data_IF_376448173466
#
_entry.id   IF_376448173466
#
_cell.length_a   1.000
_cell.length_b   1.000
_cell.length_c   1.000
_cell.angle_alpha   90.00
_cell.angle_beta   90.00
_cell.angle_gamma   90.00
#
_symmetry.space_group_name_H-M   'P 1'
#
loop_
_entity.id
_entity.type
_entity.pdbx_description
1 polymer ?
#
# COMPACT_ATOMS: atom_id res chain seq x y z
N UNK A 1 -1.34 4.48 -10.64
CA UNK A 1 -0.88 3.24 -9.35
C UNK A 1 -1.77 3.56 -8.27
N UNK A 2 -1.36 2.23 -7.44
CA UNK A 2 -2.00 2.42 -6.01
C UNK A 2 -0.93 2.14 -5.14
N UNK A 3 -1.24 2.97 -3.90
CA UNK A 3 -0.30 2.29 -2.82
C UNK A 3 -1.08 1.75 -1.84
N UNK A 4 -0.57 0.86 -1.34
CA UNK A 4 -0.93 -0.14 -0.14
C UNK A 4 -0.19 0.28 1.12
N UNK A 5 -0.86 0.97 1.81
CA UNK A 5 -0.38 1.48 2.95
C UNK A 5 -0.92 0.44 4.43
N UNK A 6 0.01 -0.34 5.03
CA UNK A 6 -0.23 -1.03 6.09
C UNK A 6 -0.48 -0.24 7.34
N UNK A 7 -1.29 -0.47 8.15
CA UNK A 7 -1.69 0.84 9.66
C UNK A 7 -1.75 -0.22 10.88
N UNK A 8 -1.85 -0.04 11.93
CA UNK A 8 -2.18 -0.63 13.50
C UNK A 8 -4.08 -0.41 13.17
N UNK A 9 -4.58 0.17 12.38
CA UNK A 9 -6.05 0.41 12.48
C UNK A 9 -6.25 -0.76 11.30
N UNK A 10 -5.69 -0.86 10.13
CA UNK A 10 -6.23 -1.79 9.07
C UNK A 10 -5.25 -1.61 8.13
N UNK A 11 -5.99 -1.72 6.41
CA UNK A 11 -4.79 -1.74 5.21
C UNK A 11 -5.84 -0.40 4.63
N UNK A 12 -4.62 0.02 3.86
CA UNK A 12 -5.40 1.73 3.55
C UNK A 12 -4.84 1.52 1.65
N UNK A 13 -5.50 1.83 0.79
CA UNK A 13 -5.15 1.56 -0.55
C UNK A 13 -5.23 3.24 -0.82
N UNK A 14 -4.15 4.06 -1.47
CA UNK A 14 -3.99 5.24 -1.61
C UNK A 14 -3.83 5.42 -3.27
N UNK A 15 -4.90 6.20 -4.07
CA UNK A 15 -4.60 6.39 -5.55
C UNK A 15 -3.46 7.38 -5.53
N UNK A 16 -2.71 7.40 -6.41
CA UNK A 16 -1.56 8.34 -6.61
C UNK A 16 -1.66 8.79 -7.28
N UNK A 17 -2.01 10.61 -7.63
CA UNK A 17 -2.81 11.87 -8.47
C UNK A 17 -1.30 12.36 -9.25
N UNK A 18 -0.26 12.14 -9.06
CA UNK A 18 1.05 12.36 -9.50
C UNK A 18 1.79 11.90 -9.67
N UNK A 19 2.10 10.73 -10.70
CA UNK A 19 3.51 10.15 -10.73
C UNK A 19 4.07 10.77 -11.18
N UNK A 20 4.52 11.97 -12.04
CA UNK A 20 5.37 12.59 -11.99
C UNK A 20 6.23 13.43 -11.20
N UNK A 21 5.82 13.31 -10.06
CA UNK A 21 6.49 13.80 -8.58
C UNK A 21 7.31 12.66 -8.42
N UNK A 22 7.16 11.81 -8.48
CA UNK A 22 8.07 10.62 -7.68
C UNK A 22 9.69 10.15 -8.29
N UNK A 23 9.46 11.32 -9.32
CA UNK A 23 10.80 11.25 -9.99
C UNK A 23 12.24 11.64 -9.86
N UNK A 24 11.79 12.38 -8.34
CA UNK A 24 12.93 12.70 -7.42
C UNK A 24 12.56 12.33 -6.03
N UNK A 25 13.24 11.31 -5.93
CA UNK A 25 12.61 10.69 -4.32
C UNK A 25 13.45 11.07 -3.46
N UNK A 26 14.80 11.93 -3.28
CA UNK A 26 15.38 12.91 -2.23
C UNK A 26 14.47 13.71 -1.30
N UNK A 27 13.35 14.12 -2.32
CA UNK A 27 12.68 15.23 -1.84
C UNK A 27 11.42 14.66 -1.40
N UNK A 28 10.62 13.51 -1.91
CA UNK A 28 9.15 13.15 -1.34
C UNK A 28 8.90 13.55 -0.21
N UNK A 29 9.93 13.52 0.56
CA UNK A 29 9.60 13.01 2.24
C UNK A 29 8.39 14.93 2.40
N UNK A 30 8.99 15.72 1.44
CA UNK A 30 8.65 17.17 2.11
C UNK A 30 7.35 17.35 1.58
N UNK A 31 6.65 16.59 0.10
CA UNK A 31 5.63 16.27 -0.06
C UNK A 31 4.85 15.60 1.02
N UNK A 32 4.53 15.15 1.80
CA UNK A 32 4.48 14.16 3.05
C UNK A 32 4.50 15.01 4.58
N UNK A 33 4.56 15.79 4.34
CA UNK A 33 5.29 16.99 6.08
C UNK A 33 4.05 17.51 6.19
N UNK A 34 3.20 18.00 5.45
CA UNK A 34 1.52 18.27 6.08
C UNK A 34 0.72 17.57 5.55
N UNK A 35 -0.64 17.53 6.13
CA UNK A 35 -1.98 16.48 5.66
C UNK A 35 -2.64 17.50 4.02
N UNK A 36 -2.20 18.99 4.39
CA UNK A 36 -2.40 19.37 2.80
C UNK A 36 -1.93 19.31 1.89
N UNK A 37 -0.41 18.74 1.42
CA UNK A 37 0.47 18.37 0.95
C UNK A 37 0.66 16.87 0.62
N UNK A 38 -0.02 16.26 1.03
CA UNK A 38 -0.07 14.98 1.47
C UNK A 38 -1.27 14.94 0.14
N UNK A 39 -2.32 15.75 0.55
CA UNK A 39 -3.30 15.11 -0.06
C UNK A 39 -3.52 15.84 -1.88
N UNK A 40 -2.26 16.20 -1.85
CA UNK A 40 -2.39 16.73 -3.67
C UNK A 40 -1.70 15.68 -4.20
N UNK A 41 -0.69 14.25 -3.49
CA UNK A 41 -0.16 13.95 -3.84
C UNK A 41 -0.73 12.25 -4.06
N UNK A 42 -1.65 12.03 -3.01
CA UNK A 42 -2.12 10.86 -2.90
C UNK A 42 -4.05 11.61 -2.29
N UNK A 43 -4.76 10.59 -2.81
CA UNK A 43 -5.75 10.33 -2.16
C UNK A 43 -6.77 9.18 -1.98
N UNK A 44 -7.24 8.98 -0.63
CA UNK A 44 -7.52 7.53 -0.04
C UNK A 44 -8.61 7.09 -0.86
N UNK A 45 -8.64 5.82 -1.33
CA UNK A 45 -9.40 4.87 -2.04
C UNK A 45 -9.92 3.94 -1.53
N UNK A 46 -9.50 3.22 -0.25
CA UNK A 46 -10.22 2.65 0.20
C UNK A 46 -9.49 2.29 1.50
N UNK A 47 -10.18 2.05 3.11
CA UNK A 47 -9.77 1.55 4.24
C UNK A 47 -10.54 0.54 4.49
N UNK A 48 -9.60 -0.57 4.64
CA UNK A 48 -10.55 -1.63 6.01
C UNK A 48 -9.85 -2.23 6.99
N UNK A 49 -10.52 -1.40 7.81
CA UNK A 49 -10.06 -1.61 9.64
C UNK A 49 -10.35 -2.68 9.66
N UNK A 50 -9.13 -3.28 10.93
CA UNK A 50 -9.51 -4.38 12.02
C UNK A 50 -10.65 -4.31 12.81
N UNK A 51 -11.56 -5.10 12.99
CA UNK A 51 -12.38 -5.45 13.31
C UNK A 51 -11.97 -5.48 15.20
N UNK A 52 -11.06 -5.93 15.56
CA UNK A 52 -10.66 -6.11 16.87
C UNK A 52 -9.05 -6.19 16.67
N UNK A 53 -8.42 -6.49 17.82
CA UNK A 53 -7.39 -6.60 18.32
C UNK A 53 -6.37 -7.43 18.17
N UNK A 54 -7.36 -8.80 17.90
CA UNK A 54 -6.73 -10.11 17.68
C UNK A 54 -6.45 -9.90 15.90
N UNK A 55 -7.80 -9.52 15.41
CA UNK A 55 -7.05 -9.37 13.95
C UNK A 55 -5.81 -8.93 13.43
N UNK A 56 -5.92 -7.19 13.98
CA UNK A 56 -4.54 -6.13 13.84
C UNK A 56 -3.55 -7.10 14.66
N UNK A 57 -3.35 -7.52 15.57
CA UNK A 57 -2.18 -8.77 15.94
C UNK A 57 -1.73 -9.33 14.77
N UNK A 58 -2.98 -10.64 14.81
CA UNK A 58 -2.58 -11.42 13.20
C UNK A 58 -2.05 -10.65 12.09
N UNK A 59 -2.31 -9.90 11.81
CA UNK A 59 -2.17 -9.23 10.36
C UNK A 59 -0.59 -7.99 10.95
N UNK A 60 -0.05 -7.82 12.01
CA UNK A 60 0.96 -7.06 12.26
C UNK A 60 2.02 -8.72 12.23
N UNK A 61 1.69 -9.69 12.56
CA UNK A 61 2.42 -11.12 12.73
C UNK A 61 2.99 -11.55 11.43
N UNK A 62 1.75 -11.37 10.76
CA UNK A 62 2.19 -12.09 9.21
C UNK A 62 2.55 -11.22 8.39
N UNK A 63 2.53 -10.29 8.22
CA UNK A 63 3.19 -8.93 7.40
C UNK A 63 4.35 -8.74 8.20
N UNK A 64 5.42 -9.25 9.27
CA UNK A 64 6.64 -9.43 9.33
C UNK A 64 6.92 -10.36 8.67
N UNK A 65 6.44 -11.32 8.54
CA UNK A 65 7.05 -12.38 7.64
C UNK A 65 6.53 -12.03 6.28
N UNK A 66 6.25 -11.37 5.96
CA UNK A 66 5.81 -10.53 4.40
C UNK A 66 4.28 -11.58 3.74
N UNK A 67 3.78 -12.19 4.18
CA UNK A 67 2.53 -12.76 4.09
C UNK A 67 1.37 -11.85 4.58
N UNK A 68 0.58 -11.66 3.52
CA UNK A 68 -1.15 -11.35 3.43
C UNK A 68 -1.76 -12.50 3.86
N UNK A 69 -2.17 -11.58 5.20
CA UNK A 69 -3.87 -12.10 5.46
C UNK A 69 -5.28 -12.56 4.27
N UNK A 70 -6.18 -12.90 5.18
CA UNK A 70 -7.63 -13.40 4.08
C UNK A 70 -7.90 -11.79 3.74
N UNK A 71 -8.43 -11.43 4.53
CA UNK A 71 -8.86 -9.88 4.62
C UNK A 71 -7.99 -8.88 3.46
N UNK A 72 -6.76 -8.74 3.50
CA UNK A 72 -6.05 -8.33 3.19
C UNK A 72 -6.15 -8.65 1.34
N UNK A 73 -6.05 -10.03 1.52
CA UNK A 73 -6.25 -10.60 -0.04
C UNK A 73 -7.29 -10.39 -0.56
N UNK A 74 -8.77 -9.89 -0.02
CA UNK A 74 -9.84 -9.59 -0.07
C UNK A 74 -10.20 -8.10 -0.28
N UNK A 75 -9.42 -7.40 0.17
CA UNK A 75 -9.60 -5.85 0.31
C UNK A 75 -8.75 -5.95 -1.29
N UNK A 76 -7.51 -6.40 -1.53
CA UNK A 76 -7.00 -6.21 -2.74
C UNK A 76 -8.04 -6.75 -3.66
N UNK A 77 -8.67 -7.75 -4.26
CA UNK A 77 -9.29 -8.57 -4.98
C UNK A 77 -10.85 -7.37 -5.61
N UNK A 78 -10.80 -6.52 -4.17
CA UNK A 78 -11.97 -5.48 -4.43
C UNK A 78 -12.06 -4.45 -4.74
N UNK A 79 -10.75 -3.99 -4.73
CA UNK A 79 -10.42 -2.46 -5.15
C UNK A 79 -8.91 -2.65 -5.78
N UNK A 80 -8.37 -3.52 -6.28
CA UNK A 80 -7.74 -3.41 -7.32
C UNK A 80 -7.63 -4.10 -8.13
N UNK A 81 -8.29 -3.51 -9.73
CA UNK A 81 -9.10 -4.41 -10.79
C UNK A 81 -7.85 -3.69 -11.79
N UNK A 82 -6.61 -4.43 -12.35
CA UNK A 82 -5.51 -4.03 -13.66
C UNK A 82 -4.65 -2.78 -12.93
N UNK A 83 -5.30 -2.09 -11.98
CA UNK A 83 -4.22 -1.15 -11.45
C UNK A 83 -2.64 -1.92 -11.05
N UNK A 84 -1.68 -0.68 -11.03
CA UNK A 84 -0.66 -0.91 -10.76
C UNK A 84 -0.67 -0.93 -9.13
N UNK A 85 0.25 -1.81 -8.15
CA UNK A 85 -0.16 -1.57 -7.03
C UNK A 85 1.31 -1.55 -6.65
N UNK A 86 1.91 -0.49 -5.71
CA UNK A 86 3.22 -0.49 -5.15
C UNK A 86 2.89 -0.92 -3.34
N UNK A 87 3.79 -1.45 -3.11
CA UNK A 87 4.20 -1.88 -2.17
C UNK A 87 5.15 -1.75 -1.47
N UNK A 88 5.51 -1.49 0.06
CA UNK A 88 6.81 -1.29 0.67
C UNK A 88 7.87 -2.31 0.65
N UNK A 89 7.23 -4.02 1.13
CA UNK A 89 7.69 -4.77 1.07
C UNK A 89 7.67 -5.54 -0.10
N UNK A 90 8.94 -5.84 -1.08
CA UNK A 90 8.97 -6.24 -2.02
C UNK A 90 8.60 -7.65 -1.97
N UNK A 91 9.09 -8.63 -1.01
CA UNK A 91 8.70 -10.56 -1.16
C UNK A 91 7.08 -10.21 -0.58
N UNK A 92 6.22 -8.99 -0.05
CA UNK A 92 4.70 -9.11 -0.06
C UNK A 92 4.47 -8.81 -1.44
N UNK A 93 4.72 -8.13 -1.72
CA UNK A 93 4.94 -7.41 -3.55
C UNK A 93 4.71 -8.46 -4.63
N UNK A 94 6.00 -9.28 -4.34
CA UNK A 94 5.87 -10.77 -4.86
C UNK A 94 5.11 -11.87 -4.73
N UNK A 95 4.46 -11.97 -3.61
CA UNK A 95 3.31 -12.90 -3.20
C UNK A 95 2.08 -12.55 -3.82
N UNK A 96 1.89 -11.29 -3.02
CA UNK A 96 0.23 -10.30 -3.89
C UNK A 96 0.56 -10.90 -5.10
N UNK A 97 1.32 -10.27 -6.32
CA UNK A 97 1.57 -10.87 -7.95
C UNK A 97 1.10 -11.94 -8.09
N UNK A 98 1.98 -13.19 -7.29
CA UNK A 98 1.92 -14.68 -7.83
C UNK A 98 0.38 -15.05 -7.49
N UNK A 99 -0.47 -14.36 -6.12
CA UNK A 99 -1.79 -15.24 -5.94
C UNK A 99 -3.05 -13.92 -6.31
N UNK A 100 -2.73 -12.63 -6.93
CA UNK A 100 -3.55 -11.95 -7.16
C UNK A 100 -3.88 -10.96 -8.46
N UNK A 101 -4.58 -10.93 -8.96
CA UNK A 101 -4.67 -10.53 -10.46
C UNK A 101 -4.48 -8.44 -10.53
N UNK A 102 -3.28 -8.52 -10.27
CA UNK A 102 -3.00 -6.66 -9.74
C UNK A 102 -1.56 -7.37 -10.41
N UNK A 103 -1.68 -6.27 -11.70
CA UNK A 103 0.05 -6.33 -12.33
C UNK A 103 0.74 -5.19 -11.45
N UNK A 104 1.70 -6.07 -10.20
CA UNK A 104 2.49 -5.22 -9.75
C UNK A 104 3.72 -4.98 -10.58
N UNK A 105 4.24 -3.74 -11.33
CA UNK A 105 5.32 -2.97 -11.53
C UNK A 105 6.13 -2.63 -10.01
N UNK A 106 6.96 -3.24 -9.80
CA UNK A 106 7.82 -3.15 -8.27
C UNK A 106 8.55 -1.64 -8.75
N UNK A 107 7.61 -0.86 -8.26
CA UNK A 107 8.30 0.94 -8.18
C UNK A 107 9.71 0.47 -6.91
N UNK A 108 11.01 0.19 -7.22
CA UNK A 108 11.85 -0.03 -6.08
C UNK A 108 12.29 1.21 -5.37
N UNK A 109 12.00 2.61 -5.98
CA UNK A 109 11.99 3.83 -5.02
C UNK A 109 11.31 3.79 -3.46
N UNK A 110 10.44 2.89 -3.04
CA UNK A 110 9.51 3.30 -2.06
C UNK A 110 10.93 2.05 -0.50
N UNK A 111 11.88 1.52 -1.27
CA UNK A 111 12.63 1.02 -0.14
C UNK A 111 13.46 2.36 0.60
N UNK A 112 13.59 3.39 0.23
CA UNK A 112 14.00 4.85 0.94
C UNK A 112 13.53 5.50 2.00
N UNK A 113 12.33 4.75 2.33
CA UNK A 113 11.46 5.13 3.05
C UNK A 113 11.56 4.12 4.48
#
# INVERSE_FOLDING_TARGET
MLLLFETAAGFALFKVLDEGKFSKVEDMWQHFASPESAREMVKLKAFNKFDNTADALAAATLLIDSKPTKDLRKFLRTHCDGDVLAVADSKLGNIIKEKLICSSNLDYNLRKW
#
